data_IF_320554981897
#
_entry.id   IF_320554981897
#
_cell.length_a   1.000
_cell.length_b   1.000
_cell.length_c   1.000
_cell.angle_alpha   90.00
_cell.angle_beta   90.00
_cell.angle_gamma   90.00
#
_symmetry.space_group_name_H-M   'P 1'
#
loop_
_entity.id
_entity.type
_entity.pdbx_description
1 polymer ?
#
# COMPACT_ATOMS: atom_id res chain seq x y z
N UNK A 1 7.63 2.01 -3.05
CA UNK A 1 8.63 2.78 -2.26
C UNK A 1 7.62 4.24 -2.96
N UNK A 2 7.48 4.64 -2.04
CA UNK A 2 6.35 6.10 -2.57
C UNK A 2 7.01 7.41 -1.93
N UNK A 3 6.54 8.76 -1.81
CA UNK A 3 6.90 9.78 -1.76
C UNK A 3 6.85 10.35 -0.25
N UNK A 4 7.34 10.18 0.80
CA UNK A 4 6.66 10.10 2.19
C UNK A 4 5.75 11.49 2.61
N UNK A 5 4.44 11.49 2.41
CA UNK A 5 3.66 11.97 2.95
C UNK A 5 2.42 11.37 3.89
N UNK A 6 2.13 12.03 4.93
CA UNK A 6 1.60 11.56 5.94
C UNK A 6 -0.42 10.92 5.23
N UNK A 7 -0.36 11.29 4.19
CA UNK A 7 -1.49 11.07 3.27
C UNK A 7 -1.26 9.73 2.07
N UNK A 8 -0.32 9.10 1.69
CA UNK A 8 0.13 8.15 1.41
C UNK A 8 -0.08 6.75 2.43
N UNK A 9 0.13 6.66 3.44
CA UNK A 9 -0.58 5.71 4.23
C UNK A 9 -2.72 5.78 4.29
N UNK A 10 -2.92 6.85 4.74
CA UNK A 10 -4.01 6.98 4.23
C UNK A 10 -4.86 6.75 2.91
N UNK A 11 -4.55 6.84 1.88
CA UNK A 11 -4.65 6.36 0.49
C UNK A 11 -4.61 5.42 0.38
N UNK A 12 -3.28 4.22 0.84
CA UNK A 12 -3.03 2.71 0.40
C UNK A 12 -4.49 2.28 1.45
N UNK A 13 -4.28 2.86 2.60
CA UNK A 13 -5.42 2.02 3.55
C UNK A 13 -6.48 2.40 2.82
N UNK A 14 -6.93 2.78 2.61
CA UNK A 14 -8.68 2.97 1.54
C UNK A 14 -8.47 2.16 0.50
N UNK A 15 -7.68 1.87 -0.48
CA UNK A 15 -7.73 0.71 -0.78
C UNK A 15 -7.54 -0.49 -0.85
N UNK A 16 -6.40 -0.61 0.07
CA UNK A 16 -6.44 -2.04 0.25
C UNK A 16 -8.25 -2.35 1.34
N UNK A 17 -8.95 -1.36 1.64
CA UNK A 17 -9.57 -1.91 2.70
C UNK A 17 -11.36 -2.42 1.52
N UNK A 18 -11.08 -1.54 0.28
CA UNK A 18 -11.60 -1.57 -0.90
C UNK A 18 -11.71 -2.96 -1.49
N UNK A 19 -10.21 -3.39 -1.35
CA UNK A 19 -9.75 -4.31 -2.15
C UNK A 19 -9.90 -5.91 -1.40
N UNK A 20 -9.51 -5.67 -0.24
CA UNK A 20 -9.37 -6.85 0.95
C UNK A 20 -9.56 -6.32 2.05
N UNK A 21 -11.21 -6.81 1.96
CA UNK A 21 -11.82 -6.91 3.27
C UNK A 21 -11.54 -7.79 4.50
N UNK A 22 -10.87 -7.13 5.05
CA UNK A 22 -10.58 -7.73 6.67
C UNK A 22 -8.75 -8.33 6.73
N UNK A 23 -8.12 -6.88 5.95
CA UNK A 23 -6.50 -7.03 6.20
C UNK A 23 -6.58 -6.71 7.14
N UNK A 24 -5.45 -6.89 7.79
CA UNK A 24 -4.94 -6.65 9.48
C UNK A 24 -4.97 -5.44 9.33
N UNK A 25 -4.88 -4.07 9.71
CA UNK A 25 -4.32 -2.19 9.81
C UNK A 25 -2.97 -3.30 10.60
N UNK A 26 -3.02 -3.77 11.60
CA UNK A 26 -1.64 -3.96 12.79
C UNK A 26 -0.53 -4.69 11.71
N UNK A 27 -0.95 -5.58 11.21
CA UNK A 27 0.59 -6.26 9.89
C UNK A 27 0.82 -4.77 9.08
N UNK A 28 0.39 -3.85 9.16
CA UNK A 28 1.46 -2.86 7.92
C UNK A 28 2.30 -1.65 8.99
N UNK A 29 3.35 -2.11 7.92
CA UNK A 29 4.63 -2.02 8.96
C UNK A 29 5.05 -0.55 7.71
N UNK A 30 4.78 0.55 8.67
CA UNK A 30 5.22 1.64 7.77
C UNK A 30 7.08 1.89 7.70
N UNK A 31 8.07 2.05 7.44
CA UNK A 31 9.04 2.57 7.48
C UNK A 31 9.52 3.75 6.87
N UNK A 32 9.66 4.64 7.60
CA UNK A 32 9.85 6.23 6.79
C UNK A 32 11.54 5.90 6.61
N UNK A 33 11.68 6.51 5.69
CA UNK A 33 13.53 6.79 5.42
C UNK A 33 13.89 7.34 6.39
N UNK A 34 15.06 7.05 6.88
CA UNK A 34 15.78 8.55 7.54
C UNK A 34 15.96 9.72 7.17
N UNK A 35 15.98 10.05 5.78
CA UNK A 35 15.74 11.71 5.20
C UNK A 35 14.17 11.79 4.38
N UNK A 36 12.96 11.37 5.42
CA UNK A 36 11.54 11.68 5.22
C UNK A 36 11.46 11.76 3.89
N UNK A 37 12.22 10.96 2.82
CA UNK A 37 12.03 11.65 1.35
C UNK A 37 10.72 10.07 0.78
N UNK A 38 11.34 8.79 1.63
CA UNK A 38 10.73 7.97 0.97
C UNK A 38 9.94 6.75 2.11
N UNK A 39 8.80 6.67 1.75
CA UNK A 39 8.39 5.64 2.73
C UNK A 39 7.91 4.38 1.95
N UNK A 40 8.45 3.13 3.15
CA UNK A 40 7.91 2.29 2.26
C UNK A 40 6.70 1.16 3.39
N UNK A 41 5.82 1.10 2.75
CA UNK A 41 4.56 0.31 3.73
C UNK A 41 4.91 -0.83 3.29
N UNK A 42 5.03 -2.16 4.13
CA UNK A 42 4.99 -3.64 4.11
C UNK A 42 3.55 -4.05 4.86
N UNK A 43 2.98 -4.72 3.87
CA UNK A 43 1.17 -4.64 4.33
C UNK A 43 0.72 -6.41 3.82
N UNK A 44 0.17 -6.69 4.97
CA UNK A 44 0.21 -8.75 4.30
C UNK A 44 -1.38 -8.80 4.43
N UNK A 45 -1.29 -8.82 2.87
CA UNK A 45 -2.90 -9.12 2.88
C UNK A 45 -3.13 -11.12 2.32
N UNK A 46 -4.39 -11.49 2.58
CA UNK A 46 -5.05 -12.77 2.10
C UNK A 46 -5.13 -12.35 0.78
N UNK A 47 -4.14 -13.27 -0.28
CA UNK A 47 -4.73 -13.34 -1.39
C UNK A 47 -5.63 -14.31 -1.72
N UNK A 48 -6.95 -13.18 -2.21
CA UNK A 48 -8.23 -13.75 -2.52
C UNK A 48 -8.03 -14.43 -3.86
N UNK A 49 -7.14 -13.86 -5.13
CA UNK A 49 -7.32 -14.46 -6.16
C UNK A 49 -5.85 -13.26 -7.23
N UNK A 50 -5.64 -13.67 -8.29
CA UNK A 50 -4.33 -12.91 -8.91
C UNK A 50 -4.80 -11.74 -9.20
N UNK A 51 -6.44 -11.52 -9.51
CA UNK A 51 -7.22 -10.76 -9.94
C UNK A 51 -7.37 -9.62 -8.88
N UNK A 52 -7.63 -9.94 -7.67
CA UNK A 52 -7.69 -8.39 -6.58
C UNK A 52 -5.73 -8.20 -6.80
N UNK A 53 -4.67 -8.74 -6.78
CA UNK A 53 -3.26 -8.59 -6.58
C UNK A 53 -3.23 -7.80 -8.18
N UNK A 54 -3.42 -7.67 -9.10
CA UNK A 54 -3.64 -7.08 -10.20
C UNK A 54 -4.65 -5.83 -10.18
N UNK A 55 -5.45 -6.07 -9.88
CA UNK A 55 -6.52 -4.68 -9.48
C UNK A 55 -5.62 -3.71 -8.47
N UNK A 56 -5.68 -4.27 -7.73
CA UNK A 56 -4.84 -3.47 -6.50
C UNK A 56 -3.22 -3.12 -7.08
N UNK A 57 -2.69 -3.68 -7.37
CA UNK A 57 -1.16 -3.15 -8.51
C UNK A 57 -1.74 -1.82 -9.41
N UNK A 58 -3.07 -2.03 -9.99
CA UNK A 58 -3.01 -0.96 -10.78
C UNK A 58 -3.55 0.55 -10.21
N UNK A 59 -4.39 -0.13 -9.00
CA UNK A 59 -4.73 1.31 -8.27
C UNK A 59 -3.65 1.99 -7.75
N UNK A 60 -2.56 1.14 -7.16
CA UNK A 60 -1.41 1.34 -6.75
C UNK A 60 -0.43 2.51 -7.61
N UNK A 61 -0.42 1.85 -8.96
CA UNK A 61 0.33 2.60 -9.98
C UNK A 61 -0.78 3.96 -9.97
N UNK A 62 -1.93 3.82 -10.09
CA UNK A 62 -2.76 4.97 -10.54
C UNK A 62 -2.79 6.41 -9.86
N UNK A 63 -2.27 6.09 -8.14
CA UNK A 63 -2.31 7.02 -7.20
C UNK A 63 -0.96 7.33 -7.35
N UNK A 64 -0.38 7.08 -8.18
CA UNK A 64 1.17 7.53 -8.91
C UNK A 64 2.00 8.03 -7.87
N UNK A 65 2.11 7.22 -6.61
CA UNK A 65 2.51 7.24 -5.31
C UNK A 65 3.25 6.42 -4.94
N UNK A 66 2.75 4.81 -5.59
CA UNK A 66 3.66 3.85 -5.75
C UNK A 66 4.84 3.56 -6.66
N UNK A 67 6.32 3.69 -6.71
CA UNK A 67 6.65 3.35 -7.35
C UNK A 67 7.64 1.69 -7.50
N UNK A 68 6.93 0.67 -6.49
CA UNK A 68 7.68 -0.47 -6.73
C UNK A 68 6.74 -1.14 -5.49
N UNK A 69 6.01 -1.99 -6.01
CA UNK A 69 5.45 -3.60 -5.05
C UNK A 69 6.53 -5.20 -5.02
N UNK A 70 6.73 -5.32 -4.43
CA UNK A 70 7.45 -6.61 -4.22
C UNK A 70 6.79 -8.02 -3.42
#
# INVERSE_FOLDING_TARGET
>A
MGRSSDAFESVILEVFERHAPGFDQQTVEARVSSKGTFTSLTITITATGPEQLETLHQDLLATGQVTMVI
#
